data_IF_942846476440
#
_entry.id   IF_942846476440
#
_cell.length_a   1.000
_cell.length_b   1.000
_cell.length_c   1.000
_cell.angle_alpha   90.00
_cell.angle_beta   90.00
_cell.angle_gamma   90.00
#
_symmetry.space_group_name_H-M   'P 1'
#
loop_
_entity.id
_entity.type
_entity.pdbx_description
1 polymer ?
#
# COMPACT_ATOMS: atom_id res chain seq x y z
N UNK A 1 -10.87 30.72 -15.43
CA UNK A 1 -9.90 29.59 -14.89
C UNK A 1 -10.74 29.16 -13.53
N UNK A 2 -11.04 28.11 -13.48
CA UNK A 2 -11.56 27.75 -11.66
C UNK A 2 -10.86 27.01 -10.87
N UNK A 3 -10.12 27.91 -10.29
CA UNK A 3 -8.97 28.08 -9.64
C UNK A 3 -9.53 27.86 -7.73
N UNK A 4 -8.75 26.52 -6.95
CA UNK A 4 -8.82 26.65 -5.51
C UNK A 4 -7.59 27.00 -4.93
N UNK A 5 -7.68 28.07 -4.06
CA UNK A 5 -6.85 28.36 -3.46
C UNK A 5 -6.31 27.79 -2.02
N UNK A 6 -4.76 27.14 -1.75
CA UNK A 6 -4.49 26.61 -0.94
C UNK A 6 -3.68 27.11 0.39
N UNK A 7 -4.42 26.35 1.18
CA UNK A 7 -3.44 26.91 2.55
C UNK A 7 -2.38 27.68 2.42
N UNK A 8 -1.09 26.43 1.81
CA UNK A 8 0.21 26.58 1.20
C UNK A 8 0.38 25.20 0.56
N UNK A 9 1.62 25.46 0.16
CA UNK A 9 2.45 24.37 -1.17
C UNK A 9 2.62 23.31 -0.39
N UNK A 10 3.24 22.78 -0.51
CA UNK A 10 4.00 21.56 0.51
C UNK A 10 4.16 21.86 2.04
N UNK A 11 4.91 23.22 2.10
CA UNK A 11 5.65 23.69 3.47
C UNK A 11 4.43 24.76 3.65
N UNK A 12 4.75 25.20 4.93
CA UNK A 12 3.65 26.37 5.46
C UNK A 12 4.37 27.60 5.12
N UNK A 13 5.77 28.02 4.87
CA UNK A 13 5.98 28.85 3.86
C UNK A 13 6.32 28.97 2.33
N UNK A 14 5.86 28.20 1.68
CA UNK A 14 5.36 28.04 0.54
C UNK A 14 4.08 28.65 0.66
N UNK A 15 3.70 29.92 -0.33
CA UNK A 15 2.58 30.57 -0.06
C UNK A 15 2.46 31.37 -1.52
N UNK A 16 1.95 32.40 -2.27
CA UNK A 16 1.01 31.08 -2.60
C UNK A 16 0.63 29.89 -2.92
N UNK A 17 -0.59 29.24 -2.74
CA UNK A 17 -0.54 27.87 -3.10
C UNK A 17 -1.92 27.67 -3.82
N UNK A 18 -2.16 27.28 -4.81
CA UNK A 18 -3.63 26.99 -5.94
C UNK A 18 -3.15 25.28 -6.46
N UNK A 19 -4.67 25.21 -7.05
CA UNK A 19 -4.72 24.28 -7.68
C UNK A 19 -5.47 24.10 -9.02
N UNK A 20 -5.28 24.52 -10.68
CA UNK A 20 -6.41 24.45 -11.60
C UNK A 20 -5.49 23.65 -12.59
N UNK A 21 -6.85 23.69 -13.68
CA UNK A 21 -6.48 22.95 -14.90
C UNK A 21 -5.81 24.18 -16.26
N UNK A 22 -4.79 24.03 -16.52
CA UNK A 22 -4.26 24.82 -17.27
C UNK A 22 -5.01 25.55 -18.48
N UNK A 23 -5.55 24.35 -18.87
CA UNK A 23 -6.66 24.66 -20.18
C UNK A 23 -7.56 25.34 -19.75
N UNK A 24 -8.11 25.55 -18.51
CA UNK A 24 -9.16 26.11 -18.14
C UNK A 24 -10.57 25.51 -17.95
N UNK A 25 -10.45 23.66 -18.05
CA UNK A 25 -11.23 23.15 -17.91
C UNK A 25 -11.53 22.76 -16.44
N UNK A 26 -12.57 21.81 -16.10
CA UNK A 26 -12.58 21.56 -14.70
C UNK A 26 -12.18 20.66 -13.76
N UNK A 27 -11.66 21.12 -12.93
CA UNK A 27 -11.25 19.94 -11.90
C UNK A 27 -11.33 18.77 -12.35
N UNK A 28 -10.42 17.42 -11.73
CA UNK A 28 -11.06 15.93 -12.37
C UNK A 28 -11.63 15.18 -10.80
N UNK A 29 -11.93 16.21 -9.72
CA UNK A 29 -12.70 16.09 -8.77
C UNK A 29 -13.59 17.23 -8.39
N UNK A 30 -14.60 16.75 -7.15
CA UNK A 30 -15.40 17.29 -6.79
C UNK A 30 -15.41 17.38 -5.31
N UNK A 31 -14.96 18.57 -4.49
CA UNK A 31 -14.97 18.92 -2.64
C UNK A 31 -16.49 19.07 -2.56
N UNK A 32 -16.66 17.95 -1.30
CA UNK A 32 -18.09 17.68 -1.05
C UNK A 32 -17.74 17.59 0.26
N UNK A 33 -16.84 17.97 1.01
CA UNK A 33 -16.69 18.14 2.56
C UNK A 33 -14.90 18.88 2.68
N UNK A 34 -14.58 19.55 3.19
CA UNK A 34 -13.45 19.44 4.02
C UNK A 34 -13.03 20.98 2.76
N UNK A 35 -11.76 21.51 3.43
CA UNK A 35 -10.65 21.91 2.95
C UNK A 35 -9.48 21.41 2.19
N UNK A 36 -9.41 21.35 1.10
CA UNK A 36 -7.86 20.36 0.82
C UNK A 36 -6.17 21.36 0.82
N UNK A 37 -5.66 20.17 0.88
CA UNK A 37 -4.46 20.63 1.30
C UNK A 37 -3.54 20.11 0.08
N UNK A 38 -2.28 20.78 0.03
CA UNK A 38 -1.74 20.92 -1.14
C UNK A 38 -0.99 18.59 -1.59
N UNK A 39 -0.65 18.76 -0.61
CA UNK A 39 0.13 16.59 -0.65
C UNK A 39 -1.12 15.94 -0.25
N UNK A 40 -2.52 16.23 0.00
CA UNK A 40 -3.64 15.52 -0.07
C UNK A 40 -4.43 15.44 -1.24
N UNK A 41 -3.85 16.42 -2.25
CA UNK A 41 -4.17 16.44 -3.40
C UNK A 41 -3.29 15.47 -4.33
N UNK A 42 -2.05 15.31 -4.39
CA UNK A 42 -1.37 14.80 -4.93
C UNK A 42 -1.80 13.25 -4.45
N UNK A 43 -1.65 12.68 -3.11
CA UNK A 43 -1.86 11.80 -2.54
C UNK A 43 -3.18 10.86 -3.07
N UNK A 44 -4.47 12.07 -3.47
CA UNK A 44 -5.96 11.77 -4.18
C UNK A 44 -5.66 11.37 -5.44
N UNK A 45 -4.73 12.26 -5.92
CA UNK A 45 -5.16 12.15 -7.60
C UNK A 45 -4.47 10.61 -7.68
N UNK A 46 -2.77 10.61 -7.12
CA UNK A 46 -1.98 9.01 -7.45
C UNK A 46 -2.63 7.90 -7.05
N UNK A 47 -3.61 8.04 -6.14
CA UNK A 47 -4.36 7.27 -5.51
C UNK A 47 -5.54 6.63 -5.97
N UNK A 48 -6.33 7.65 -6.59
CA UNK A 48 -7.52 7.44 -7.68
C UNK A 48 -7.32 6.20 -8.83
N UNK A 49 -5.50 7.15 -9.65
CA UNK A 49 -5.50 6.24 -10.89
C UNK A 49 -5.10 4.73 -10.28
N UNK A 50 -3.94 4.33 -9.29
CA UNK A 50 -3.74 3.69 -8.81
C UNK A 50 -4.64 2.97 -8.76
N UNK A 51 -6.45 2.56 -7.89
CA UNK A 51 -7.41 1.79 -7.43
C UNK A 51 -8.16 1.82 -9.09
N UNK A 52 -8.30 2.58 -9.59
CA UNK A 52 -9.25 2.58 -10.65
C UNK A 52 -8.39 1.37 -11.97
N UNK A 53 -7.33 1.57 -12.00
CA UNK A 53 -6.46 0.50 -12.55
C UNK A 53 -6.24 -0.87 -12.14
N UNK A 54 -5.89 -0.81 -10.80
CA UNK A 54 -5.81 -2.20 -10.34
C UNK A 54 -7.38 -3.31 -10.32
N UNK A 55 -9.00 -1.73 -10.44
CA UNK A 55 -9.50 -2.54 -10.50
C UNK A 55 -10.19 -2.93 -11.61
N UNK A 56 -9.91 -2.09 -13.19
CA UNK A 56 -10.15 -2.82 -14.71
C UNK A 56 -9.08 -4.07 -14.65
N UNK A 57 -7.92 -4.00 -14.08
CA UNK A 57 -7.31 -5.37 -14.17
C UNK A 57 -8.08 -6.48 -13.75
N UNK A 58 -8.51 -6.45 -12.35
CA UNK A 58 -8.81 -7.31 -11.90
C UNK A 58 -10.42 -7.94 -11.85
N UNK A 59 -11.28 -6.59 -12.08
CA UNK A 59 -12.76 -6.54 -11.97
C UNK A 59 -13.45 -6.18 -10.27
N UNK A 60 -12.13 -6.40 -9.31
CA UNK A 60 -12.73 -6.52 -8.09
C UNK A 60 -12.63 -5.20 -7.09
N UNK A 61 -13.30 -4.77 -6.16
CA UNK A 61 -13.34 -3.49 -5.81
C UNK A 61 -11.86 -2.90 -5.17
N UNK A 62 -11.55 -2.29 -4.99
CA UNK A 62 -9.96 -1.64 -4.95
C UNK A 62 -10.00 -0.55 -3.67
N UNK A 63 -9.15 -0.70 -2.95
CA UNK A 63 -8.67 0.36 -2.11
C UNK A 63 -7.09 0.19 -1.90
N UNK A 64 -6.62 1.92 -1.50
CA UNK A 64 -5.13 2.39 -1.07
C UNK A 64 -5.24 2.84 -0.42
N UNK A 65 -4.31 2.84 0.75
CA UNK A 65 -3.79 3.71 1.60
C UNK A 65 -2.60 4.32 1.17
N UNK A 66 -2.71 5.77 0.63
CA UNK A 66 -1.84 6.71 0.69
C UNK A 66 -0.82 7.88 1.61
N UNK A 67 0.32 7.83 2.08
CA UNK A 67 0.87 8.91 2.61
C UNK A 67 2.17 9.66 1.74
N UNK A 68 2.81 10.89 1.76
CA UNK A 68 4.06 11.65 1.37
C UNK A 68 3.63 11.24 -0.18
N UNK A 69 2.80 10.91 -1.18
CA UNK A 69 2.90 10.55 -2.36
C UNK A 69 3.22 9.55 -2.76
N UNK A 70 2.86 8.57 -1.78
CA UNK A 70 3.36 7.12 -1.78
C UNK A 70 2.25 6.13 -1.84
N UNK A 71 1.78 5.12 -2.48
CA UNK A 71 0.93 4.01 -1.61
C UNK A 71 1.61 3.55 -0.13
N UNK A 72 1.01 3.41 0.83
CA UNK A 72 1.91 2.38 1.81
C UNK A 72 1.29 1.23 1.70
N UNK A 73 -0.01 0.74 1.05
CA UNK A 73 -0.49 -0.47 0.55
C UNK A 73 -1.71 -0.36 -0.76
N UNK A 74 -2.14 -1.46 -1.73
CA UNK A 74 -3.73 -1.32 -2.28
C UNK A 74 -3.72 -3.09 -1.91
N UNK A 75 -5.15 -2.89 -1.89
CA UNK A 75 -5.91 -4.43 -1.88
C UNK A 75 -7.15 -4.28 -2.92
N UNK A 76 -7.63 -5.26 -3.13
CA UNK A 76 -9.04 -5.72 -3.73
C UNK A 76 -9.86 -6.21 -2.50
N UNK A 77 -11.00 -6.43 -2.66
CA UNK A 77 -12.08 -6.65 -1.69
C UNK A 77 -12.36 -8.17 -1.93
N UNK A 78 -12.27 -8.70 -0.77
CA UNK A 78 -11.86 -10.72 -0.62
C UNK A 78 -12.47 -10.24 0.87
N UNK A 79 -13.40 -11.54 1.02
CA UNK A 79 -13.72 -11.99 2.27
C UNK A 79 -12.19 -12.38 3.02
N UNK A 80 -12.07 -11.75 4.57
CA UNK A 80 -11.06 -11.46 5.21
C UNK A 80 -11.69 -13.13 6.87
N UNK A 81 -9.93 -13.83 6.73
CA UNK A 81 -9.92 -14.33 7.71
C UNK A 81 -10.39 -13.78 9.18
N UNK A 82 -10.27 -15.02 9.91
CA UNK A 82 -10.54 -14.30 11.22
C UNK A 82 -9.20 -13.62 11.90
N UNK A 83 -8.62 -14.53 11.61
CA UNK A 83 -7.21 -14.07 12.22
C UNK A 83 -6.61 -12.52 11.44
N UNK A 84 -7.43 -12.09 10.01
CA UNK A 84 -6.41 -11.23 9.49
C UNK A 84 -7.67 -10.12 10.22
N UNK A 85 -8.57 -10.47 10.08
CA UNK A 85 -9.80 -9.29 10.58
C UNK A 85 -9.26 -8.56 12.12
N UNK A 86 -8.45 -9.53 12.68
CA UNK A 86 -8.31 -9.00 14.38
C UNK A 86 -7.13 -8.16 14.01
N UNK A 87 -5.94 -9.05 13.46
CA UNK A 87 -5.06 -8.11 12.98
C UNK A 87 -5.23 -6.89 12.58
N UNK A 88 -5.83 -6.41 11.90
CA UNK A 88 -6.73 -5.06 11.25
C UNK A 88 -7.42 -4.40 12.36
N UNK A 89 -7.94 -4.80 13.15
CA UNK A 89 -8.82 -4.32 14.37
C UNK A 89 -10.28 -4.23 13.01
N UNK A 90 -10.63 -5.20 12.94
CA UNK A 90 -11.84 -4.76 12.29
C UNK A 90 -12.63 -6.27 11.94
N UNK A 91 -12.81 -6.91 13.26
CA UNK A 91 -13.36 -8.01 13.49
C UNK A 91 -15.07 -7.88 14.50
N UNK A 92 -15.07 -6.43 14.77
CA UNK A 92 -15.97 -5.85 15.26
C UNK A 92 -17.01 -4.85 14.23
N UNK A 93 -16.62 -5.23 12.61
CA UNK A 93 -17.47 -4.42 11.87
C UNK A 93 -18.46 -5.09 11.20
N UNK A 94 -19.22 -4.68 11.91
CA UNK A 94 -20.64 -5.21 11.39
C UNK A 94 -21.24 -5.03 9.87
N UNK A 95 -21.11 -5.90 8.85
CA UNK A 95 -21.41 -5.88 7.59
C UNK A 95 -20.42 -5.99 6.21
N UNK A 96 -18.93 -6.26 7.39
CA UNK A 96 -18.01 -6.01 6.83
C UNK A 96 -17.63 -7.00 5.59
N UNK A 97 -18.04 -8.29 5.40
CA UNK A 97 -17.90 -9.19 4.70
C UNK A 97 -19.09 -8.84 3.42
N UNK A 98 -20.16 -8.39 3.57
CA UNK A 98 -20.61 -7.87 2.67
C UNK A 98 -20.64 -6.57 2.06
N UNK A 99 -19.59 -5.77 2.17
CA UNK A 99 -19.07 -4.93 1.56
C UNK A 99 -17.92 -4.99 0.91
N UNK A 100 -17.50 -5.40 -0.57
CA UNK A 100 -16.05 -5.24 -1.02
C UNK A 100 -15.01 -4.13 -0.99
N UNK A 101 -16.45 -2.75 -0.86
CA UNK A 101 -15.43 -1.50 -0.78
C UNK A 101 -14.29 -1.48 1.05
N UNK A 102 -15.28 -2.14 1.70
CA UNK A 102 -14.76 -1.86 2.85
C UNK A 102 -13.91 -3.22 3.11
N UNK A 103 -14.15 -4.01 2.87
CA UNK A 103 -13.13 -5.31 2.80
C UNK A 103 -11.40 -5.10 1.89
N UNK A 104 -12.03 -3.74 0.77
CA UNK A 104 -10.63 -4.08 0.41
C UNK A 104 -9.62 -2.52 1.06
N UNK A 105 -10.64 -1.78 1.92
CA UNK A 105 -9.64 -0.66 2.40
C UNK A 105 -9.15 -1.19 4.25
N UNK A 106 -10.25 -2.29 4.76
CA UNK A 106 -9.54 -3.09 5.74
C UNK A 106 -8.39 -3.59 5.49
N UNK A 107 -8.03 -4.41 4.66
CA UNK A 107 -7.14 -5.32 3.92
C UNK A 107 -5.90 -4.06 3.57
N UNK A 108 -6.24 -2.89 2.72
CA UNK A 108 -4.96 -2.03 2.12
C UNK A 108 -4.69 -1.00 3.78
N UNK A 109 -4.88 -1.01 4.85
CA UNK A 109 -5.00 0.07 5.60
C UNK A 109 -3.99 -1.35 6.81
N UNK A 110 -4.55 -2.36 6.94
CA UNK A 110 -4.10 -3.46 7.59
C UNK A 110 -2.52 -4.02 7.15
N UNK A 111 -2.14 -3.34 5.80
CA UNK A 111 -0.93 -4.49 5.62
C UNK A 111 -0.07 -3.51 6.53
N UNK A 112 -0.03 -2.27 6.32
CA UNK A 112 1.31 -1.12 7.29
C UNK A 112 0.41 -0.46 8.01
N UNK A 113 -0.30 -0.89 9.43
CA UNK A 113 -0.80 0.13 10.23
C UNK A 113 -0.30 1.61 10.39
N UNK A 114 1.08 1.90 10.80
CA UNK A 114 1.92 2.46 10.97
C UNK A 114 2.27 3.55 10.05
N UNK A 115 2.29 2.98 8.75
CA UNK A 115 2.42 3.83 7.73
C UNK A 115 0.98 4.77 7.41
N UNK A 116 0.16 3.93 7.55
CA UNK A 116 -1.25 4.40 7.24
C UNK A 116 -1.61 5.40 8.43
N UNK A 117 -1.59 5.30 9.61
CA UNK A 117 -1.72 6.78 10.49
C UNK A 117 -1.41 8.02 9.96
N UNK A 118 -2.73 8.11 9.64
CA UNK A 118 -2.53 9.71 8.86
C UNK A 118 -2.73 10.06 7.39
N UNK A 119 -3.38 8.41 6.81
CA UNK A 119 -3.16 8.37 5.16
C UNK A 119 -4.32 9.74 4.88
N UNK A 120 -4.19 9.11 3.05
CA UNK A 120 -4.97 9.33 2.12
C UNK A 120 -5.61 7.99 1.73
N UNK A 121 -7.16 8.29 1.73
CA UNK A 121 -7.83 6.97 1.24
C UNK A 121 -8.35 6.98 -0.38
N UNK A 122 -7.88 5.93 -1.15
CA UNK A 122 -8.21 6.12 -2.40
C UNK A 122 -9.60 4.48 -2.37
N UNK A 123 -10.55 4.78 -3.15
CA UNK A 123 -11.02 3.86 -2.87
C UNK A 123 -11.99 3.75 -4.71
N UNK A 124 -11.87 2.57 -5.40
CA UNK A 124 -12.55 2.63 -7.29
C UNK A 124 -13.99 2.30 -6.89
N UNK A 125 -14.30 2.13 -5.76
CA UNK A 125 -16.62 1.96 -5.79
C UNK A 125 -16.75 3.03 -5.27
N UNK A 126 -18.27 3.14 -5.29
CA UNK A 126 -19.48 4.05 -3.79
C UNK A 126 -18.24 3.53 -2.45
N UNK A 127 -17.82 4.66 -1.97
CA UNK A 127 -18.49 4.25 -0.53
C UNK A 127 -19.32 3.95 0.13
N UNK A 128 -19.46 2.72 0.87
CA UNK A 128 -21.11 2.71 1.28
C UNK A 128 -21.12 2.62 3.03
N UNK A 129 -21.97 2.68 3.85
CA UNK A 129 -22.13 3.20 5.25
C UNK A 129 -20.97 2.17 6.18
N UNK A 130 -21.00 1.01 5.73
CA UNK A 130 -19.90 0.03 6.41
C UNK A 130 -18.47 0.65 6.13
N UNK A 131 -17.80 0.64 5.13
CA UNK A 131 -16.92 1.47 4.55
C UNK A 131 -16.71 2.74 5.37
N UNK A 132 -17.42 3.77 5.22
CA UNK A 132 -17.37 5.09 5.84
C UNK A 132 -17.61 4.99 7.62
N UNK A 133 -18.15 3.99 8.25
CA UNK A 133 -18.16 3.48 9.56
C UNK A 133 -16.59 3.24 9.82
N UNK A 134 -16.08 2.19 8.70
CA UNK A 134 -14.29 2.20 8.86
C UNK A 134 -13.32 3.04 9.33
N UNK A 135 -13.61 3.90 7.84
CA UNK A 135 -12.64 5.38 8.01
C UNK A 135 -13.02 6.47 8.77
N UNK A 136 -14.47 6.37 9.98
CA UNK A 136 -14.72 6.92 10.72
C UNK A 136 -13.50 6.73 12.00
N UNK A 137 -13.28 5.41 12.25
CA UNK A 137 -12.67 5.50 13.48
C UNK A 137 -10.90 5.16 13.16
N UNK A 138 -10.45 5.57 12.23
CA UNK A 138 -9.03 5.31 11.94
C UNK A 138 -8.64 7.14 11.73
N UNK A 139 -7.49 7.12 12.24
CA UNK A 139 -7.17 8.22 11.98
C UNK A 139 -6.43 8.24 10.55
N UNK A 140 -7.37 9.68 9.35
CA UNK A 140 -6.81 9.80 8.46
C UNK A 140 -7.04 11.34 8.05
N UNK A 141 -6.44 11.34 6.57
CA UNK A 141 -6.73 12.92 6.19
C UNK A 141 -7.87 13.49 5.25
N UNK A 142 -8.15 12.50 4.95
CA UNK A 142 -9.58 12.32 3.62
C UNK A 142 -9.53 11.15 3.01
N UNK A 143 -10.51 10.87 1.80
CA UNK A 143 -10.96 10.53 1.28
C UNK A 143 -11.47 10.83 -0.38
N UNK A 144 -10.88 9.95 -1.19
CA UNK A 144 -11.47 10.19 -2.67
C UNK A 144 -11.75 8.97 -3.27
N UNK A 145 -13.04 9.05 -3.73
CA UNK A 145 -14.03 7.74 -3.77
C UNK A 145 -14.60 7.97 -5.80
N UNK A 146 -15.07 7.02 -6.34
CA UNK A 146 -16.03 7.16 -7.11
C UNK A 146 -17.05 7.62 -6.86
N UNK A 147 -17.54 7.47 -5.70
CA UNK A 147 -18.84 7.97 -5.11
C UNK A 147 -19.44 7.94 -3.69
N UNK A 148 -20.13 8.27 -3.19
CA UNK A 148 -20.47 7.74 -1.74
C UNK A 148 -22.04 7.56 -1.58
N UNK A 149 -22.35 6.52 -0.53
CA UNK A 149 -23.90 6.84 -0.17
C UNK A 149 -24.37 7.80 0.49
N UNK A 150 -25.70 8.26 0.56
CA UNK A 150 -26.12 9.32 1.69
C UNK A 150 -25.83 9.28 2.80
N UNK A 151 -25.95 7.69 3.81
CA UNK A 151 -25.49 7.49 4.79
C UNK A 151 -23.67 7.65 4.92
N UNK A 152 -23.25 7.29 3.63
CA UNK A 152 -21.67 7.65 4.22
C UNK A 152 -21.25 8.96 4.42
N UNK A 153 -21.85 9.68 3.22
CA UNK A 153 -21.67 11.16 3.58
C UNK A 153 -21.53 11.81 5.14
N UNK A 154 -23.16 11.25 5.35
CA UNK A 154 -23.51 11.73 7.05
C UNK A 154 -22.06 11.30 7.86
N UNK A 155 -21.68 10.04 7.88
CA UNK A 155 -20.68 9.28 8.61
C UNK A 155 -19.30 10.23 8.62
N UNK A 156 -19.06 10.24 7.19
CA UNK A 156 -17.26 11.25 7.08
C UNK A 156 -17.47 12.54 7.45
N UNK A 157 -19.11 13.44 7.46
CA UNK A 157 -19.29 14.30 7.48
C UNK A 157 -18.86 14.63 8.96
N UNK A 158 -19.06 14.03 10.07
CA UNK A 158 -18.74 14.12 11.50
C UNK A 158 -17.36 13.92 12.08
N UNK A 159 -16.19 13.60 10.92
CA UNK A 159 -15.13 13.34 10.89
C UNK A 159 -14.24 14.72 11.10
N UNK A 160 -13.54 14.77 12.09
CA UNK A 160 -12.43 16.11 12.13
C UNK A 160 -13.42 17.29 12.58
N UNK A 161 -14.31 17.07 13.51
CA UNK A 161 -15.53 17.79 14.16
C UNK A 161 -15.64 18.69 12.23
N UNK A 162 -16.36 17.85 11.23
CA UNK A 162 -17.27 18.79 10.16
C UNK A 162 -15.78 18.85 9.14
N UNK A 163 -14.71 18.79 9.55
CA UNK A 163 -13.57 19.25 8.18
C UNK A 163 -12.89 18.19 7.55
N UNK A 164 -13.56 16.83 7.76
CA UNK A 164 -12.73 15.97 7.02
C UNK A 164 -13.23 15.84 5.59
N UNK A 165 -11.61 15.76 5.01
CA UNK A 165 -11.79 15.92 3.23
C UNK A 165 -12.42 14.59 2.57
N UNK A 166 -13.73 15.23 1.57
CA UNK A 166 -14.35 13.75 1.07
C UNK A 166 -14.13 14.50 -0.46
N UNK A 167 -13.33 13.57 -1.37
CA UNK A 167 -13.62 14.21 -2.58
C UNK A 167 -14.40 12.72 -3.46
N UNK A 168 -15.12 13.53 -4.40
CA UNK A 168 -15.67 12.66 -5.13
C UNK A 168 -14.84 13.06 -6.95
N UNK A 169 -14.63 12.03 -7.38
CA UNK A 169 -13.80 11.70 -8.60
C UNK A 169 -15.02 12.32 -9.87
N UNK A 170 -14.30 12.89 -11.07
CA UNK A 170 -14.96 12.90 -12.48
C UNK A 170 -15.16 11.61 -13.15
N UNK A 171 -15.49 10.99 -13.16
CA UNK A 171 -15.36 9.78 -14.01
C UNK A 171 -14.99 10.10 -15.50
N UNK A 172 -15.73 11.00 -15.78
CA UNK A 172 -15.59 11.09 -17.67
C UNK A 172 -13.93 12.16 -17.75
N UNK A 173 -13.57 12.77 -16.92
CA UNK A 173 -12.15 12.93 -16.88
C UNK A 173 -11.03 12.19 -17.40
N UNK A 174 -10.40 12.23 -18.52
CA UNK A 174 -8.93 11.62 -18.98
C UNK A 174 -7.63 12.63 -18.76
N UNK A 175 -6.94 12.09 -18.03
CA UNK A 175 -4.84 12.44 -18.26
C UNK A 175 -5.20 13.18 -19.19
N UNK A 176 -4.48 14.61 -19.34
CA UNK A 176 -3.85 14.93 -20.48
C UNK A 176 -2.61 13.72 -21.42
N UNK A 177 -2.65 13.73 -22.47
CA UNK A 177 -1.44 12.98 -22.94
C UNK A 177 -0.28 13.09 -22.86
N UNK A 178 0.37 14.23 -22.43
CA UNK A 178 1.41 14.95 -22.07
C UNK A 178 1.50 15.72 -20.98
N UNK A 179 2.65 15.43 -19.70
CA UNK A 179 2.34 15.93 -18.73
C UNK A 179 3.78 16.64 -18.51
N UNK A 180 3.68 17.56 -17.83
CA UNK A 180 5.21 18.56 -17.34
C UNK A 180 4.90 18.37 -15.76
N UNK A 181 6.40 19.02 -15.64
CA UNK A 181 7.23 19.16 -14.59
C UNK A 181 8.45 20.22 -14.10
N UNK A 182 8.32 20.88 -13.27
CA UNK A 182 9.39 22.30 -13.54
C UNK A 182 10.06 22.13 -12.15
N UNK A 183 10.89 22.24 -12.84
CA UNK A 183 12.58 21.81 -11.61
C UNK A 183 13.47 23.05 -12.42
N UNK A 184 13.36 24.11 -10.75
CA UNK A 184 14.30 25.02 -10.84
C UNK A 184 14.18 26.42 -12.24
N UNK A 185 12.56 26.27 -12.76
CA UNK A 185 12.29 26.91 -13.72
C UNK A 185 12.54 26.31 -15.12
N UNK A 186 13.08 25.11 -15.25
CA UNK A 186 12.99 24.49 -16.44
C UNK A 186 11.97 23.41 -16.11
N UNK A 187 11.22 23.58 -17.76
CA UNK A 187 9.82 22.48 -17.66
C UNK A 187 10.63 21.43 -18.26
N UNK A 188 9.84 20.13 -17.64
CA UNK A 188 10.11 18.92 -18.33
C UNK A 188 9.04 18.55 -18.80
N UNK A 189 8.35 18.29 -20.11
CA UNK A 189 7.65 17.55 -21.04
C UNK A 189 7.89 15.73 -21.53
N UNK A 190 6.87 14.66 -21.10
CA UNK A 190 6.61 13.65 -21.67
C UNK A 190 5.44 13.18 -21.74
N UNK A 191 5.30 12.00 -22.29
CA UNK A 191 3.97 10.87 -22.83
C UNK A 191 3.56 11.25 -21.05
N UNK A 192 2.26 11.01 -20.84
CA UNK A 192 1.67 10.36 -19.56
C UNK A 192 2.07 8.64 -19.46
N UNK A 193 2.05 8.11 -18.67
CA UNK A 193 2.39 7.18 -18.05
C UNK A 193 0.93 6.24 -18.70
N UNK A 194 0.41 5.70 -19.67
CA UNK A 194 -0.39 5.03 -19.96
C UNK A 194 -0.60 3.83 -20.34
N UNK A 195 0.67 3.23 -20.08
CA UNK A 195 0.80 1.23 -19.89
C UNK A 195 -0.01 0.60 -19.24
N UNK A 196 -0.67 0.15 -19.86
CA UNK A 196 -1.86 -1.17 -19.20
C UNK A 196 -0.73 -2.20 -19.10
N UNK A 197 -1.26 -2.30 -17.48
CA UNK A 197 -0.88 -3.72 -16.56
C UNK A 197 -1.67 -4.64 -16.87
N UNK A 198 -1.52 -5.73 -17.24
CA UNK A 198 -2.62 -6.85 -16.79
C UNK A 198 -1.88 -8.40 -16.88
N UNK A 199 -2.82 -9.07 -16.72
CA UNK A 199 -2.03 -10.99 -16.76
C UNK A 199 -1.03 -10.64 -18.00
N UNK A 200 -1.13 -10.78 -19.07
CA UNK A 200 -0.25 -10.89 -20.29
C UNK A 200 1.13 -10.51 -20.13
N UNK A 201 1.12 -9.26 -19.43
CA UNK A 201 2.88 -8.49 -19.23
C UNK A 201 3.60 -9.53 -18.22
N UNK A 202 3.41 -10.67 -17.85
CA UNK A 202 3.39 -12.26 -17.42
C UNK A 202 4.04 -12.92 -17.89
N UNK A 203 3.72 -13.15 -18.94
CA UNK A 203 3.58 -13.92 -20.39
C UNK A 203 5.23 -14.76 -20.44
N UNK A 204 6.13 -13.57 -20.34
CA UNK A 204 7.70 -14.11 -20.52
C UNK A 204 8.11 -14.49 -19.59
N UNK A 205 8.09 -15.86 -18.70
CA UNK A 205 8.29 -16.48 -17.39
C UNK A 205 10.01 -17.22 -17.74
N UNK A 206 11.42 -16.38 -17.68
CA UNK A 206 12.70 -17.03 -17.84
C UNK A 206 13.15 -17.81 -17.14
N UNK A 207 12.66 -18.58 -16.20
CA UNK A 207 12.93 -19.29 -15.09
C UNK A 207 12.74 -20.69 -15.49
N UNK A 208 13.42 -22.06 -14.97
CA UNK A 208 13.22 -23.84 -15.22
C UNK A 208 11.59 -23.58 -14.56
N UNK A 209 11.14 -23.14 -13.73
CA UNK A 209 9.90 -23.21 -13.11
C UNK A 209 8.82 -22.15 -14.32
N UNK A 210 8.04 -22.97 -14.99
CA UNK A 210 7.59 -21.59 -16.03
C UNK A 210 5.87 -21.37 -15.12
N UNK A 211 5.75 -22.25 -14.68
CA UNK A 211 3.73 -22.28 -13.98
C UNK A 211 3.54 -20.62 -12.91
N UNK A 212 2.86 -20.07 -13.37
CA UNK A 212 2.68 -18.68 -12.34
C UNK A 212 0.94 -19.14 -11.93
N UNK A 213 0.62 -19.47 -11.07
CA UNK A 213 -0.97 -19.47 -10.77
C UNK A 213 -1.65 -18.33 -10.79
N UNK A 214 -2.84 -18.50 -11.28
CA UNK A 214 -3.54 -17.26 -11.58
C UNK A 214 -4.00 -16.51 -10.58
N UNK A 215 -4.17 -16.95 -9.18
CA UNK A 215 -4.03 -15.93 -8.22
C UNK A 215 -2.88 -14.52 -7.64
N UNK A 216 -1.48 -15.44 -8.22
CA UNK A 216 -0.17 -14.71 -8.23
C UNK A 216 -0.12 -14.16 -8.87
N UNK A 217 -0.66 -14.44 -10.10
CA UNK A 217 -0.65 -13.44 -11.54
C UNK A 217 -1.18 -12.16 -11.04
N UNK A 218 -2.38 -11.89 -10.55
CA UNK A 218 -3.50 -11.29 -9.86
C UNK A 218 -2.73 -10.34 -9.07
N UNK A 219 -1.62 -11.26 -7.50
CA UNK A 219 -0.64 -10.57 -6.67
C UNK A 219 0.07 -9.76 -7.74
N UNK A 220 0.37 -10.36 -8.68
CA UNK A 220 2.05 -9.82 -9.61
C UNK A 220 1.20 -7.65 -9.81
N UNK A 221 0.30 -8.45 -10.66
CA UNK A 221 -0.59 -7.00 -11.21
C UNK A 221 -0.72 -6.06 -10.44
N UNK A 222 -1.23 -6.01 -9.12
CA UNK A 222 -1.46 -5.31 -8.10
C UNK A 222 -0.28 -4.61 -7.90
N UNK A 223 0.74 -5.73 -7.27
CA UNK A 223 2.65 -5.01 -7.12
C UNK A 223 2.55 -4.24 -8.30
N UNK A 224 2.72 -4.68 -9.61
CA UNK A 224 3.38 -3.67 -10.58
C UNK A 224 2.36 -2.66 -10.38
N UNK A 225 1.07 -2.57 -10.83
CA UNK A 225 0.17 -1.25 -10.60
C UNK A 225 0.66 -0.13 -9.19
N UNK A 226 0.80 -0.83 -8.41
CA UNK A 226 0.99 -0.23 -7.06
C UNK A 226 2.70 0.39 -7.47
N UNK A 227 3.32 -0.36 -7.85
CA UNK A 227 4.84 0.42 -8.50
C UNK A 227 4.77 1.30 -9.16
N UNK A 228 3.75 1.27 -10.14
CA UNK A 228 3.56 2.38 -10.98
C UNK A 228 3.41 4.00 -10.62
N UNK A 229 2.87 3.75 -9.11
CA UNK A 229 2.33 5.37 -8.40
C UNK A 229 3.48 5.17 -6.95
N UNK A 230 4.04 4.39 -7.42
CA UNK A 230 5.29 4.60 -5.69
C UNK A 230 6.72 5.25 -6.45
N UNK A 231 7.32 6.22 -5.30
CA UNK A 231 8.53 6.74 -5.72
C UNK A 231 9.43 5.72 -5.61
N UNK A 232 10.70 5.74 -6.78
CA UNK A 232 11.33 4.94 -7.18
C UNK A 232 12.82 5.13 -6.28
N UNK A 233 13.57 4.53 -5.93
CA UNK A 233 13.30 2.93 -6.23
C UNK A 233 12.20 2.37 -5.52
N UNK A 234 11.24 1.47 -6.19
CA UNK A 234 10.15 0.52 -5.68
C UNK A 234 10.18 -0.85 -5.70
N UNK A 235 10.05 -1.63 -4.73
CA UNK A 235 9.63 -3.16 -4.42
C UNK A 235 8.16 -3.32 -4.06
N UNK A 236 7.24 -4.02 -3.89
CA UNK A 236 5.99 -4.61 -3.43
C UNK A 236 6.12 -6.17 -3.56
N UNK A 237 5.84 -6.69 -2.11
CA UNK A 237 5.71 -7.68 -2.16
C UNK A 237 3.69 -8.04 -1.64
N UNK A 238 3.42 -8.96 -2.58
CA UNK A 238 1.98 -9.19 -2.60
C UNK A 238 1.92 -10.59 -2.39
N UNK A 239 0.01 -10.68 -1.72
CA UNK A 239 -0.31 -11.80 -1.48
C UNK A 239 -1.73 -11.74 -1.35
N UNK A 240 -2.48 -12.85 -1.82
CA UNK A 240 -4.27 -12.74 -1.65
C UNK A 240 -4.70 -11.71 -1.93
N UNK A 241 -4.41 -11.07 -2.70
CA UNK A 241 -5.25 -9.80 -3.66
C UNK A 241 -4.84 -8.66 -2.48
N UNK A 242 -3.48 -8.14 -2.23
CA UNK A 242 -3.01 -6.97 -1.67
C UNK A 242 -1.21 -7.20 -1.58
N UNK A 243 -0.81 -5.96 -1.45
CA UNK A 243 0.42 -5.75 -1.69
C UNK A 243 0.47 -5.63 0.04
N UNK A 244 1.18 -6.88 0.63
CA UNK A 244 1.85 -7.04 2.05
C UNK A 244 3.07 -6.24 2.62
N UNK A 245 3.98 -5.39 1.53
CA UNK A 245 5.01 -4.59 1.69
C UNK A 245 5.96 -3.82 0.81
N UNK A 246 5.60 -2.39 1.12
CA UNK A 246 5.56 -1.58 0.16
C UNK A 246 7.08 -1.19 0.31
N UNK A 247 7.97 -1.34 -0.37
CA UNK A 247 9.15 0.18 -0.18
C UNK A 247 10.01 1.36 -1.72
N UNK A 248 10.04 2.15 -1.24
CA UNK A 248 9.64 3.45 -1.94
C UNK A 248 10.94 4.45 -1.59
N UNK A 249 11.38 4.56 -2.34
CA UNK A 249 12.51 6.09 -2.41
C UNK A 249 13.61 5.63 -1.77
N UNK A 250 13.95 4.74 -2.70
CA UNK A 250 15.50 4.00 -1.98
C UNK A 250 16.37 4.35 -3.05
N UNK A 251 17.51 4.85 -2.86
CA UNK A 251 19.00 4.79 -3.69
C UNK A 251 19.05 3.78 -4.33
N UNK A 252 19.45 2.63 -3.75
CA UNK A 252 19.68 0.94 -3.77
C UNK A 252 18.61 0.31 -3.38
N UNK A 253 18.29 -0.66 -4.92
CA UNK A 253 17.09 -1.77 -5.10
C UNK A 253 17.35 -2.93 -4.03
N UNK A 254 18.26 -3.08 -3.55
CA UNK A 254 18.60 -4.19 -2.19
C UNK A 254 18.43 -3.60 -1.34
N UNK A 255 18.14 -2.45 -0.87
CA UNK A 255 17.75 -1.81 0.32
C UNK A 255 16.37 -1.25 0.04
N UNK A 256 15.87 -1.95 -1.17
CA UNK A 256 14.24 -0.90 -0.97
C UNK A 256 13.57 -2.89 -0.80
N UNK A 257 14.55 -4.19 -1.53
CA UNK A 257 13.82 -5.52 -1.66
C UNK A 257 13.80 -5.74 -0.04
N UNK A 258 14.80 -4.91 0.98
CA UNK A 258 14.82 -5.83 2.26
C UNK A 258 13.71 -4.81 3.41
N UNK A 259 13.40 -3.39 2.77
CA UNK A 259 12.35 -2.79 3.26
C UNK A 259 11.22 -3.69 3.39
N UNK A 260 10.98 -3.47 1.93
CA UNK A 260 9.55 -4.52 1.59
C UNK A 260 9.57 -5.43 2.38
N UNK A 261 10.18 -6.10 1.88
CA UNK A 261 10.51 -7.83 2.57
C UNK A 261 10.38 -7.18 4.38
N UNK A 262 11.29 -6.64 5.18
CA UNK A 262 10.95 -6.34 6.50
C UNK A 262 9.34 -5.88 6.85
N UNK A 263 8.76 -5.01 5.27
CA UNK A 263 7.22 -4.80 5.79
C UNK A 263 6.27 -6.11 5.23
N UNK A 264 6.87 -6.81 4.56
CA UNK A 264 5.72 -8.45 4.28
C UNK A 264 5.96 -9.18 5.62
N UNK A 265 7.07 -9.69 6.26
CA UNK A 265 7.77 -9.97 7.35
C UNK A 265 6.80 -9.94 8.61
N UNK A 266 6.58 -8.61 8.74
CA UNK A 266 5.80 -7.79 9.48
C UNK A 266 4.28 -7.59 9.29
N UNK A 267 3.76 -7.97 8.64
CA UNK A 267 2.58 -8.48 8.46
C UNK A 267 2.13 -9.35 8.21
N UNK A 268 2.50 -11.02 8.11
CA UNK A 268 2.55 -12.10 9.00
C UNK A 268 2.80 -12.13 10.32
N UNK A 269 4.10 -12.01 10.54
CA UNK A 269 4.12 -11.72 12.39
C UNK A 269 3.63 -11.33 12.77
N UNK A 270 2.65 -10.27 12.71
CA UNK A 270 1.38 -9.46 12.89
C UNK A 270 0.17 -10.66 13.12
N UNK A 271 -0.12 -11.40 12.59
CA UNK A 271 -1.42 -12.59 12.50
C UNK A 271 -0.43 -13.36 13.07
N UNK A 272 0.24 -13.70 13.64
CA UNK A 272 0.88 -14.93 14.91
C UNK A 272 0.10 -14.88 15.95
N UNK A 273 -0.34 -16.23 16.88
CA UNK A 273 -0.73 -15.92 18.10
C UNK A 273 -0.74 -15.32 19.16
N UNK A 274 0.99 -15.25 19.14
CA UNK A 274 1.59 -14.77 19.84
C UNK A 274 1.32 -12.76 20.07
N UNK A 275 0.93 -12.54 19.11
CA UNK A 275 0.50 -10.78 18.68
C UNK A 275 -0.89 -10.55 19.07
N UNK A 276 -1.73 -11.73 18.13
CA UNK A 276 -3.05 -11.29 18.23
C UNK A 276 -3.79 -11.44 19.79
N UNK A 277 -3.02 -11.95 20.66
CA UNK A 277 -3.92 -12.27 22.35
C UNK A 277 -2.30 -11.51 23.37
N UNK A 278 -2.09 -10.35 22.61
CA UNK A 278 -1.46 -9.25 23.46
C UNK A 278 -2.13 -9.27 24.71
N UNK A 279 -1.81 -9.25 26.18
CA UNK A 279 -2.51 -8.77 27.19
C UNK A 279 -2.73 -6.90 27.51
N UNK A 280 -3.15 -6.69 25.95
CA UNK A 280 -3.73 -5.33 26.23
C UNK A 280 -4.74 -4.57 27.36
N UNK A 281 -4.48 -3.37 27.92
CA UNK A 281 -5.45 -2.98 29.27
C UNK A 281 -6.50 -2.61 28.39
N UNK A 282 -7.80 -2.79 28.88
CA UNK A 282 -9.61 -2.33 28.48
C UNK A 282 -9.12 -0.79 28.06
N UNK A 283 -9.33 -0.38 26.63
CA UNK A 283 -9.81 0.89 26.50
C UNK A 283 -8.37 1.39 25.84
N UNK A 284 -7.38 0.12 25.85
CA UNK A 284 -6.20 0.78 25.15
C UNK A 284 -6.45 1.48 23.88
N UNK A 285 -5.66 2.66 23.40
CA UNK A 285 -6.31 3.02 21.53
C UNK A 285 -5.06 2.48 20.85
N UNK A 286 -6.46 2.07 19.45
CA UNK A 286 -5.19 1.05 18.47
C UNK A 286 -4.28 2.03 18.06
N UNK A 287 -3.89 3.49 17.77
CA UNK A 287 -2.74 3.50 17.74
C UNK A 287 -1.31 2.97 18.88
N UNK A 288 -1.88 3.64 20.06
CA UNK A 288 -0.53 2.93 20.90
C UNK A 288 -0.71 1.59 20.75
N UNK A 289 -1.79 0.42 20.43
CA UNK A 289 -1.60 -0.91 19.97
C UNK A 289 -0.12 -1.25 19.08
N UNK A 290 -0.96 -0.47 17.79
CA UNK A 290 0.01 -0.50 16.77
C UNK A 290 1.54 0.02 17.18
N UNK A 291 1.59 0.81 17.34
CA UNK A 291 2.69 1.60 18.20
C UNK A 291 3.82 0.35 19.07
N UNK A 292 3.00 -0.43 19.77
CA UNK A 292 3.56 -1.17 20.49
C UNK A 292 3.89 -2.77 19.75
N UNK A 293 2.91 -3.18 18.72
CA UNK A 293 3.13 -4.53 18.35
C UNK A 293 4.26 -4.27 17.22
N UNK A 294 4.23 -3.21 16.52
CA UNK A 294 5.72 -2.51 15.92
C UNK A 294 7.14 -3.33 17.18
N UNK A 295 7.09 -2.23 17.74
CA UNK A 295 8.28 -2.26 18.49
C UNK A 295 8.29 -3.54 19.46
N UNK A 296 7.49 -4.82 19.46
CA UNK A 296 7.52 -5.84 20.18
C UNK A 296 7.98 -6.74 18.82
N UNK A 297 7.93 -6.89 18.02
CA UNK A 297 7.07 -7.84 16.72
C UNK A 297 9.23 -7.38 16.56
N UNK A 298 9.56 -5.83 16.31
CA UNK A 298 10.86 -6.07 16.08
C UNK A 298 11.93 -5.74 17.31
N UNK A 299 11.19 -6.29 18.40
CA UNK A 299 12.47 -6.12 19.58
C UNK A 299 13.59 -7.68 19.22
N UNK A 300 14.76 -7.46 19.47
CA UNK A 300 16.01 -8.98 20.06
C UNK A 300 15.30 -9.16 20.66
N UNK A 301 15.44 -11.08 21.03
CA UNK A 301 15.84 -11.45 21.97
C UNK A 301 17.12 -11.16 22.87
N UNK A 302 17.41 -10.00 23.33
CA UNK A 302 18.42 -9.81 23.82
C UNK A 302 17.81 -9.31 25.21
N UNK A 303 19.00 -9.55 26.58
CA UNK A 303 19.10 -9.08 27.91
C UNK A 303 18.39 -7.62 28.01
N UNK A 304 19.05 -6.65 27.11
CA UNK A 304 18.86 -5.43 26.93
C UNK A 304 17.25 -4.99 26.77
N UNK A 305 16.83 -5.85 25.42
CA UNK A 305 15.75 -5.37 24.81
C UNK A 305 14.56 -5.97 25.95
N UNK A 306 14.76 -6.91 26.72
CA UNK A 306 14.01 -7.66 28.03
C UNK A 306 13.64 -6.52 29.17
N UNK A 307 14.82 -5.88 29.53
CA UNK A 307 14.78 -4.76 30.64
C UNK A 307 14.11 -3.57 30.87
N UNK A 308 14.02 -2.60 29.51
CA UNK A 308 13.94 -1.17 28.95
C UNK A 308 12.36 -1.05 28.67
N UNK A 309 11.74 -2.28 28.27
CA UNK A 309 10.23 -2.30 28.24
C UNK A 309 9.40 -1.52 29.36
N UNK A 310 8.32 -0.77 29.46
CA UNK A 310 7.66 -0.30 30.54
C UNK A 310 6.01 -0.93 29.95
N UNK A 311 6.34 -2.19 30.39
CA UNK A 311 4.82 -2.79 29.96
C UNK A 311 3.81 -2.56 30.96
N UNK A 312 3.59 -2.16 32.03
CA UNK A 312 3.15 -1.97 32.72
C UNK A 312 2.07 -0.58 32.16
N UNK A 313 2.21 0.14 31.48
CA UNK A 313 1.35 1.17 30.76
C UNK A 313 0.14 0.29 29.60
N UNK A 314 0.57 -0.15 29.31
CA UNK A 314 -0.39 -1.08 28.39
C UNK A 314 -0.74 -2.20 28.46
N UNK A 315 -0.20 -2.89 29.16
CA UNK A 315 -0.53 -4.40 29.89
C UNK A 315 -1.26 -4.86 30.95
N UNK A 316 -1.92 -5.52 31.15
CA UNK A 316 -2.28 -6.37 32.05
C UNK A 316 -1.43 -6.95 32.97
N UNK A 317 -0.37 -8.15 32.43
CA UNK A 317 0.11 -8.40 32.91
C UNK A 317 1.43 -8.45 31.31
N UNK A 318 2.88 -8.75 32.17
CA UNK A 318 4.33 -8.98 30.97
C UNK A 318 4.08 -10.05 30.08
N UNK A 319 4.00 -8.92 28.87
CA UNK A 319 3.96 -9.95 27.49
C UNK A 319 5.23 -10.90 27.15
N UNK A 320 5.00 -12.02 27.10
CA UNK A 320 6.08 -12.69 26.72
C UNK A 320 6.82 -12.48 25.75
N UNK A 321 8.26 -12.93 24.99
CA UNK A 321 9.31 -12.20 24.37
C UNK A 321 8.96 -12.74 23.38
N UNK A 322 8.58 -12.59 22.16
CA UNK A 322 8.71 -12.96 20.56
C UNK A 322 10.36 -13.27 20.37
N UNK A 323 10.58 -14.56 20.55
CA UNK A 323 12.26 -14.90 20.11
C UNK A 323 11.95 -14.82 18.84
N UNK A 324 13.17 -14.47 18.26
CA UNK A 324 14.30 -14.61 16.70
C UNK A 324 13.82 -16.06 16.23
N UNK A 325 14.01 -17.13 17.18
CA UNK A 325 13.55 -18.61 16.66
C UNK A 325 11.91 -18.65 16.55
N UNK A 326 11.17 -18.13 17.80
CA UNK A 326 9.57 -18.38 17.26
C UNK A 326 9.00 -17.36 15.61
N UNK A 327 9.42 -16.20 15.68
CA UNK A 327 9.79 -15.50 14.55
C UNK A 327 10.19 -16.35 13.32
N UNK A 328 10.97 -16.48 13.45
CA UNK A 328 11.53 -17.46 12.46
C UNK A 328 11.20 -18.67 11.49
N UNK A 329 10.33 -19.48 12.62
CA UNK A 329 9.95 -20.54 12.19
C UNK A 329 8.08 -20.30 11.80
N UNK A 330 8.20 -19.17 11.96
CA UNK A 330 6.40 -18.70 11.34
C UNK A 330 6.85 -17.95 10.00
N UNK A 331 8.06 -17.81 9.42
CA UNK A 331 8.15 -16.90 8.48
C UNK A 331 9.09 -18.05 7.30
N UNK A 332 9.43 -18.82 8.26
CA UNK A 332 9.72 -20.46 7.46
C UNK A 332 8.93 -20.88 6.59
N UNK A 333 7.64 -21.01 7.23
CA UNK A 333 6.67 -21.75 6.73
C UNK A 333 6.08 -21.26 5.87
N UNK A 334 6.02 -19.88 5.43
CA UNK A 334 5.49 -18.93 4.24
C UNK A 334 5.99 -19.34 2.83
N UNK A 335 5.20 -19.29 2.07
CA UNK A 335 5.06 -19.94 0.40
C UNK A 335 4.14 -19.24 0.20
N UNK A 336 4.48 -18.84 -2.09
CA UNK A 336 3.55 -18.56 -2.72
C UNK A 336 3.81 -16.91 -2.54
N UNK A 337 4.53 -16.36 -2.01
CA UNK A 337 4.30 -14.68 -1.80
C UNK A 337 4.98 -14.28 -3.34
N UNK A 338 4.20 -13.00 -3.92
CA UNK A 338 4.54 -12.57 -5.07
C UNK A 338 5.81 -11.25 -5.28
N UNK A 339 6.69 -10.97 -5.81
CA UNK A 339 7.37 -9.48 -5.59
C UNK A 339 7.47 -9.00 -6.81
N UNK A 340 6.89 -7.63 -6.94
CA UNK A 340 7.27 -7.07 -8.03
C UNK A 340 8.44 -5.65 -8.12
N UNK A 341 9.24 -5.72 -9.02
CA UNK A 341 10.06 -4.44 -8.83
C UNK A 341 9.89 -2.84 -10.15
N UNK A 342 10.04 -2.28 -10.04
CA UNK A 342 9.96 -1.24 -10.57
C UNK A 342 10.77 -0.85 -11.97
N UNK A 343 11.95 -1.97 -11.91
CA UNK A 343 13.39 -1.76 -12.16
C UNK A 343 14.14 -2.72 -12.56
N UNK A 344 15.05 -4.46 -13.07
CA UNK A 344 15.17 -4.80 -12.90
C UNK A 344 16.22 -5.03 -11.19
N UNK A 345 16.23 -6.36 -11.19
CA UNK A 345 17.14 -6.59 -9.92
C UNK A 345 18.52 -6.91 -10.71
N UNK A 346 19.70 -5.80 -9.66
CA UNK A 346 20.80 -6.09 -10.75
C UNK A 346 21.67 -6.71 -10.06
N UNK A 347 21.72 -7.64 -9.03
CA UNK A 347 22.35 -9.06 -8.43
C UNK A 347 21.36 -9.90 -7.71
N UNK A 348 21.85 -11.52 -7.22
CA UNK A 348 21.27 -11.80 -7.03
C UNK A 348 20.64 -11.75 -5.48
N UNK A 349 21.14 -10.79 -4.62
CA UNK A 349 20.67 -10.74 -3.10
C UNK A 349 19.64 -10.28 -3.20
N UNK A 350 19.16 -9.95 -4.21
CA UNK A 350 17.82 -9.40 -3.98
C UNK A 350 16.80 -10.62 -4.28
N UNK A 351 17.68 -11.61 -4.77
CA UNK A 351 16.37 -12.71 -4.82
C UNK A 351 16.65 -13.33 -3.29
N UNK A 352 17.81 -13.76 -3.09
CA UNK A 352 17.82 -14.32 -1.78
C UNK A 352 17.20 -13.45 -0.61
N UNK A 353 17.15 -12.60 -0.51
CA UNK A 353 16.24 -11.03 0.30
C UNK A 353 14.73 -12.07 0.25
N UNK A 354 14.77 -11.57 -0.81
CA UNK A 354 12.74 -12.09 -1.16
C UNK A 354 12.65 -13.83 -1.13
N UNK A 355 13.61 -14.74 -1.23
CA UNK A 355 13.10 -16.27 -0.44
C UNK A 355 13.03 -15.80 0.75
N UNK A 356 13.79 -15.37 1.04
CA UNK A 356 14.03 -15.43 2.92
C UNK A 356 12.12 -14.48 3.10
N UNK A 357 11.25 -13.97 2.83
CA UNK A 357 9.71 -13.73 2.95
C UNK A 357 9.34 -14.84 2.15
N UNK A 358 9.35 -16.02 1.75
CA UNK A 358 8.67 -16.91 1.45
C UNK A 358 7.99 -16.49 -0.15
N UNK A 359 9.07 -15.72 -1.09
CA UNK A 359 8.95 -15.58 -2.20
C UNK A 359 8.75 -16.62 -3.22
N UNK A 360 7.62 -17.26 -3.84
CA UNK A 360 7.73 -18.13 -5.00
C UNK A 360 7.52 -17.29 -6.49
N UNK A 361 7.07 -15.86 -6.81
CA UNK A 361 6.87 -15.56 -7.84
C UNK A 361 7.03 -14.37 -8.16
N UNK A 362 8.09 -13.93 -9.09
CA UNK A 362 8.50 -12.48 -9.11
C UNK A 362 8.61 -12.16 -10.70
N UNK A 363 7.96 -10.38 -10.51
CA UNK A 363 7.69 -9.89 -12.08
C UNK A 363 9.01 -8.43 -12.00
N UNK A 364 9.54 -8.44 -12.94
CA UNK A 364 10.46 -7.42 -13.09
C UNK A 364 11.07 -7.02 -14.33
N UNK A 365 11.32 -6.01 -15.59
CA UNK A 365 11.72 -5.26 -16.40
C UNK A 365 12.42 -6.80 -16.98
N UNK A 366 13.40 -7.15 -16.85
CA UNK A 366 14.63 -7.72 -16.90
C UNK A 366 15.65 -6.60 -17.97
N UNK A 367 16.53 -7.11 -18.71
CA UNK A 367 17.65 -6.02 -19.38
C UNK A 367 18.93 -5.66 -18.71
N UNK A 368 19.08 -5.94 -17.75
CA UNK A 368 20.47 -6.27 -16.98
C UNK A 368 21.91 -7.11 -17.36
N UNK A 369 22.88 -6.66 -17.30
CA UNK A 369 23.92 -7.52 -18.20
C UNK A 369 24.19 -8.54 -17.26
N UNK A 370 23.31 -8.78 -15.91
CA UNK A 370 23.36 -9.71 -14.71
C UNK A 370 21.98 -10.80 -14.50
N UNK A 371 21.31 -10.18 -15.29
CA UNK A 371 19.68 -11.15 -15.46
C UNK A 371 20.32 -12.65 -15.69
N UNK A 372 21.23 -13.62 -15.69
CA UNK A 372 21.44 -14.93 -15.85
C UNK A 372 21.83 -15.16 -14.45
N UNK A 373 22.59 -14.02 -13.53
CA UNK A 373 23.04 -14.37 -12.63
C UNK A 373 21.71 -14.32 -11.60
N UNK A 374 20.31 -13.67 -11.97
CA UNK A 374 19.52 -13.15 -10.70
C UNK A 374 18.49 -14.38 -11.42
N UNK A 375 18.25 -15.12 -12.93
CA UNK A 375 17.70 -16.04 -13.06
C UNK A 375 18.16 -17.48 -12.41
N UNK A 376 19.67 -17.44 -12.08
CA UNK A 376 19.99 -18.60 -11.56
C UNK A 376 19.36 -18.82 -10.48
N UNK A 377 19.86 -17.39 -9.48
CA UNK A 377 19.36 -17.81 -8.43
C UNK A 377 17.62 -18.07 -7.99
N UNK A 378 17.06 -17.64 -8.45
CA UNK A 378 15.37 -17.70 -9.15
C UNK A 378 15.33 -19.34 -9.21
N UNK A 379 16.13 -19.92 -10.14
CA UNK A 379 15.75 -21.50 -10.34
C UNK A 379 16.63 -22.42 -8.75
N UNK A 380 17.63 -21.69 -8.37
CA UNK A 380 18.54 -22.68 -7.08
C UNK A 380 16.85 -22.39 -6.16
N UNK A 381 16.25 -21.42 -5.43
CA UNK A 381 14.95 -21.39 -4.72
C UNK A 381 13.78 -21.45 -5.63
N UNK A 382 13.57 -22.45 -6.57
CA UNK A 382 12.58 -22.64 -7.11
C UNK A 382 11.49 -21.46 -7.34
N UNK A 383 11.70 -20.25 -7.92
CA UNK A 383 10.95 -19.41 -7.70
C UNK A 383 10.75 -18.97 -9.24
N UNK A 384 9.89 -18.91 -9.60
CA UNK A 384 8.98 -18.70 -11.09
C UNK A 384 9.52 -16.81 -11.38
N UNK A 385 10.13 -16.00 -12.19
CA UNK A 385 10.15 -15.32 -12.86
C UNK A 385 9.25 -14.54 -13.93
N UNK A 386 8.95 -13.56 -14.30
CA UNK A 386 8.73 -13.41 -15.62
C UNK A 386 9.34 -11.54 -15.83
N UNK A 387 9.51 -11.50 -17.18
CA UNK A 387 10.15 -10.46 -17.44
C UNK A 387 8.91 -9.72 -18.26
N UNK A 388 8.89 -8.57 -17.51
CA UNK A 388 7.56 -7.61 -18.46
C UNK A 388 8.46 -6.33 -19.20
N UNK A 389 9.46 -6.96 -19.63
CA UNK A 389 9.91 -5.77 -20.71
C UNK A 389 9.33 -4.50 -20.71
N UNK A 390 9.03 -3.73 -19.46
CA UNK A 390 8.78 -2.24 -19.32
C UNK A 390 9.34 -1.76 -17.70
N UNK A 391 9.68 -0.81 -17.54
CA UNK A 391 9.91 -0.41 -16.37
C UNK A 391 9.18 1.15 -15.77
N UNK A 392 8.63 0.87 -14.50
CA UNK A 392 7.76 1.73 -13.64
C UNK A 392 8.34 2.75 -13.22
N UNK A 393 9.80 3.64 -13.48
CA UNK A 393 9.74 4.65 -12.19
C UNK A 393 8.95 5.58 -12.34
N UNK A 394 8.68 6.43 -10.94
CA UNK A 394 8.02 7.31 -10.94
C UNK A 394 8.89 8.40 -10.03
N UNK A 395 8.77 9.81 -10.67
CA UNK A 395 9.66 10.62 -9.80
C UNK A 395 8.91 12.07 -9.49
#
# INVERSE_FOLDING_TARGET
>A
MKKIELKYGCNPNQKPASVYMEDGSELPFEVLNGKPGYINLLDALNGWQLVSEIKEATGKATAASFKHVSPSSAAVGRVMSDKLKKACFVDDIAGLDESPIATAYARARGTDRMSSFGDFISLSDTCDETCANLIKREVSDGVIARDFTDAALEVLKQKKNGNYLILKVNEKFRAPEVETKQVFGVTFEQKHNDIKIDKTCLNDVVTEIKDIPEDAKDDLVIALITLKYTQSNSVAYAADGQTIGVGAGQQSRVHCTRLAGSKADNWYLRQSEKVLNLPFKEGTKRPSKDNFIDRYIAMEDTPEARGDFDWKELFSEKPEVFTVEEKRQILDAITGVSVASDAFFPFSDNIDRAHESGVSYIAQPGGSTRDDLVIDSCNKYGIAMAFTGFRLFHH
#
